data_IF_244246533692
#
_entry.id   IF_244246533692
#
_cell.length_a   1.000
_cell.length_b   1.000
_cell.length_c   1.000
_cell.angle_alpha   90.00
_cell.angle_beta   90.00
_cell.angle_gamma   90.00
#
_symmetry.space_group_name_H-M   'P 1'
#
loop_
_entity.id
_entity.type
_entity.pdbx_description
1 polymer ?
#
# COMPACT_ATOMS: atom_id res chain seq x y z
N UNK A 1 10.54 2.33 25.05
CA UNK A 1 10.53 2.40 24.04
C UNK A 1 11.45 3.90 23.60
N UNK A 2 11.72 4.19 22.22
CA UNK A 2 12.42 5.60 22.17
C UNK A 2 11.28 6.76 21.87
N UNK A 3 11.39 7.92 22.40
CA UNK A 3 10.72 8.92 22.25
C UNK A 3 10.74 9.97 21.65
N UNK A 4 9.87 10.76 21.06
CA UNK A 4 9.81 11.18 19.61
C UNK A 4 10.20 12.52 20.28
N UNK A 5 11.00 13.88 19.51
CA UNK A 5 11.39 14.73 19.75
C UNK A 5 12.37 14.95 21.02
N UNK A 6 12.90 13.51 21.25
CA UNK A 6 14.18 13.42 22.26
C UNK A 6 14.72 12.35 21.49
N UNK A 7 14.78 11.33 21.25
CA UNK A 7 15.34 9.92 20.80
C UNK A 7 15.07 9.53 19.27
N UNK A 8 14.26 10.94 18.45
CA UNK A 8 13.83 10.54 17.12
C UNK A 8 12.91 11.84 17.07
N UNK A 9 13.01 12.35 15.60
CA UNK A 9 12.22 12.96 14.66
C UNK A 9 11.57 12.39 13.50
N UNK A 10 9.80 12.40 13.46
CA UNK A 10 9.82 11.88 12.37
C UNK A 10 9.31 13.37 11.04
N UNK A 11 9.92 12.79 9.91
CA UNK A 11 9.07 13.87 8.89
C UNK A 11 8.59 13.39 7.56
N UNK A 12 7.72 14.08 7.32
CA UNK A 12 7.20 13.19 5.79
C UNK A 12 8.13 13.33 4.61
N UNK A 13 8.41 12.09 3.60
CA UNK A 13 8.85 12.86 2.68
C UNK A 13 7.96 12.43 1.48
N UNK A 14 8.16 12.54 0.52
CA UNK A 14 7.65 11.87 -0.99
C UNK A 14 8.26 10.68 -1.08
N UNK A 15 8.01 9.45 -1.64
CA UNK A 15 8.24 8.12 -1.55
C UNK A 15 9.34 8.51 -2.73
N UNK A 16 9.54 8.80 -3.86
CA UNK A 16 10.41 8.92 -4.73
C UNK A 16 11.74 9.76 -3.76
N UNK A 17 11.81 10.64 -3.21
CA UNK A 17 12.84 11.26 -2.40
C UNK A 17 13.40 10.05 -1.33
N UNK A 18 12.76 9.02 -0.96
CA UNK A 18 13.44 8.16 0.28
C UNK A 18 14.66 7.69 -0.18
N UNK A 19 15.25 7.21 -1.19
CA UNK A 19 16.37 6.77 -1.42
C UNK A 19 17.53 7.81 -1.68
N UNK A 20 17.12 9.30 -2.15
CA UNK A 20 18.10 10.47 -1.97
C UNK A 20 18.61 10.98 -0.80
N UNK A 21 17.65 10.80 -0.01
CA UNK A 21 17.63 11.68 1.73
C UNK A 21 18.13 10.59 2.70
N UNK A 22 18.09 9.07 2.42
CA UNK A 22 18.91 8.33 3.23
C UNK A 22 20.38 8.12 2.38
N UNK A 23 20.53 8.27 1.38
CA UNK A 23 22.16 8.40 0.74
C UNK A 23 22.89 9.61 1.18
N UNK A 24 22.25 10.73 1.06
CA UNK A 24 22.49 11.93 2.04
C UNK A 24 22.90 11.77 3.26
N UNK A 25 22.05 10.65 3.53
CA UNK A 25 22.48 11.10 5.86
C UNK A 25 21.92 12.00 6.35
N UNK A 26 20.50 12.61 5.45
CA UNK A 26 19.52 13.58 6.35
C UNK A 26 18.79 12.73 6.94
N UNK A 27 18.48 11.62 6.74
CA UNK A 27 17.78 10.79 7.43
C UNK A 27 18.39 9.48 7.64
N UNK A 28 18.25 9.03 9.24
CA UNK A 28 18.70 7.42 9.49
C UNK A 28 17.74 6.32 9.23
N UNK A 29 16.98 6.87 8.80
CA UNK A 29 15.86 5.67 8.28
C UNK A 29 14.53 6.28 7.83
N UNK A 30 13.79 5.27 7.80
CA UNK A 30 12.49 5.23 7.09
C UNK A 30 11.59 3.75 6.81
N UNK A 31 10.02 4.72 6.98
CA UNK A 31 8.82 3.17 6.40
C UNK A 31 8.40 3.85 5.33
N UNK A 32 8.68 2.95 4.18
CA UNK A 32 8.59 3.09 2.97
C UNK A 32 7.65 1.55 1.95
N UNK A 33 7.26 1.80 1.39
CA UNK A 33 6.22 0.76 0.39
C UNK A 33 8.14 0.54 -0.64
N UNK A 34 6.67 -0.74 -1.36
CA UNK A 34 7.50 -1.19 -2.71
C UNK A 34 7.41 -0.95 -4.02
N UNK A 35 8.22 -0.72 -5.11
CA UNK A 35 9.25 -1.09 -5.18
C UNK A 35 10.52 -0.06 -4.42
N UNK A 36 10.62 0.60 -3.65
CA UNK A 36 11.40 1.50 -3.54
C UNK A 36 12.13 0.74 -2.13
N UNK A 37 11.89 0.56 -1.44
CA UNK A 37 12.87 -0.76 -0.62
C UNK A 37 13.39 -1.31 -0.99
N UNK A 38 13.19 -2.69 -2.25
CA UNK A 38 13.77 -3.01 -2.97
C UNK A 38 15.28 -2.67 -3.77
N UNK A 39 14.68 -1.39 -4.26
CA UNK A 39 15.42 -0.92 -4.81
C UNK A 39 16.91 -0.18 -4.08
N UNK A 40 16.42 0.20 -2.94
CA UNK A 40 17.03 0.72 -2.15
C UNK A 40 18.39 -0.28 -1.02
N UNK A 41 17.47 -1.19 -1.03
CA UNK A 41 18.40 -2.72 -0.28
C UNK A 41 19.19 -2.87 -1.48
N UNK A 42 18.97 -3.05 -2.87
CA UNK A 42 20.02 -3.65 -4.15
C UNK A 42 20.96 -2.51 -4.35
N UNK A 43 21.07 -1.51 -4.19
CA UNK A 43 21.64 -0.32 -4.24
C UNK A 43 22.80 -0.15 -2.88
N UNK A 44 22.35 -0.98 -2.02
CA UNK A 44 23.10 -0.85 -0.61
C UNK A 44 22.93 0.87 0.08
N UNK A 45 21.79 1.25 -0.39
CA UNK A 45 21.99 2.21 0.47
C UNK A 45 21.13 2.20 1.74
N UNK A 46 20.56 1.26 2.04
CA UNK A 46 20.14 0.70 3.37
C UNK A 46 19.81 -0.69 3.82
N UNK A 47 19.26 -0.90 4.50
CA UNK A 47 18.96 -2.67 5.00
C UNK A 47 17.82 -2.76 5.87
N UNK A 48 17.02 -3.77 5.04
CA UNK A 48 15.48 -3.70 5.56
C UNK A 48 15.84 -4.63 7.21
N UNK A 49 14.77 -3.68 8.05
CA UNK A 49 14.75 -4.23 9.31
C UNK A 49 13.59 -5.47 9.22
N UNK A 50 12.26 -4.60 8.98
CA UNK A 50 11.15 -5.46 9.09
C UNK A 50 10.58 -5.51 7.89
N UNK A 51 9.45 -6.24 7.86
CA UNK A 51 8.08 -6.12 6.60
C UNK A 51 6.92 -6.65 7.22
N UNK A 52 5.60 -5.86 6.90
CA UNK A 52 5.03 -5.66 7.66
C UNK A 52 3.94 -5.34 8.61
N UNK A 53 5.18 -4.24 9.02
CA UNK A 53 5.09 -3.25 9.96
C UNK A 53 3.11 -3.01 10.60
N UNK A 54 2.58 -2.98 9.90
CA UNK A 54 1.32 -2.47 10.36
C UNK A 54 0.30 -3.76 9.97
N UNK A 55 0.88 -4.79 9.47
CA UNK A 55 -0.08 -6.09 9.74
C UNK A 55 0.41 -6.52 11.28
N UNK A 56 1.60 -6.36 11.93
CA UNK A 56 2.54 -6.91 12.92
C UNK A 56 1.98 -6.10 14.16
N UNK A 57 2.36 -4.71 13.90
CA UNK A 57 2.54 -3.79 15.56
C UNK A 57 1.46 -2.53 14.94
N UNK A 58 0.03 -2.42 14.27
CA UNK A 58 -1.48 -2.03 14.47
C UNK A 58 -2.69 -2.83 14.36
N UNK A 59 -2.27 -4.17 13.65
CA UNK A 59 -3.67 -4.88 13.41
C UNK A 59 -3.12 -6.44 14.14
N UNK A 60 -2.18 -6.15 14.54
CA UNK A 60 -1.77 -7.53 15.92
C UNK A 60 -1.66 -8.58 15.44
N UNK A 61 -1.95 -9.11 13.90
CA UNK A 61 -1.32 -10.39 13.20
C UNK A 61 -0.66 -10.21 12.35
N UNK A 62 0.68 -11.15 12.10
CA UNK A 62 1.23 -10.95 11.02
C UNK A 62 0.66 -11.30 9.49
N UNK A 63 -0.29 -12.05 9.74
CA UNK A 63 -1.32 -12.53 8.81
C UNK A 63 -2.49 -11.45 8.21
N UNK A 64 -2.69 -10.52 8.98
CA UNK A 64 -3.55 -9.45 8.43
C UNK A 64 -3.22 -8.60 7.61
N UNK A 65 -4.29 -8.42 6.75
CA UNK A 65 -4.43 -7.60 5.59
C UNK A 65 -4.62 -5.70 5.93
N UNK A 66 -3.54 -5.02 5.92
CA UNK A 66 -3.05 -3.59 5.96
C UNK A 66 -3.66 -3.02 4.69
N UNK A 67 -5.09 -2.67 4.68
CA UNK A 67 -6.01 -1.89 3.88
C UNK A 67 -5.07 -0.44 3.45
N UNK A 68 -4.03 -0.35 2.96
CA UNK A 68 -3.65 1.27 2.82
C UNK A 68 -3.39 2.06 1.68
N UNK A 69 -3.85 0.91 1.06
CA UNK A 69 -4.13 1.34 -0.62
C UNK A 69 -5.33 0.45 -1.18
N UNK A 70 -6.13 1.57 -2.51
CA UNK A 70 -6.83 0.21 -3.29
C UNK A 70 -7.25 1.86 -4.86
N UNK A 71 -8.25 1.18 -5.45
CA UNK A 71 -8.90 1.61 -6.37
C UNK A 71 -10.25 1.63 -5.59
N UNK A 72 -10.42 3.18 -5.93
CA UNK A 72 -11.76 4.17 -6.17
C UNK A 72 -12.15 4.61 -7.09
N UNK A 73 -13.30 4.49 -6.84
CA UNK A 73 -14.23 5.24 -7.88
C UNK A 73 -15.21 6.37 -7.38
N UNK A 74 -15.28 8.06 -7.70
CA UNK A 74 -16.11 8.83 -7.28
C UNK A 74 -18.25 8.23 -7.52
N UNK A 75 -18.56 9.22 -6.77
CA UNK A 75 -19.68 8.65 -6.51
C UNK A 75 -20.72 9.59 -7.83
N UNK A 76 -19.73 10.15 -8.42
CA UNK A 76 -20.52 11.16 -9.81
C UNK A 76 -20.48 10.05 -11.07
N UNK A 77 -19.11 9.59 -10.79
CA UNK A 77 -18.82 8.31 -12.11
C UNK A 77 -19.92 6.96 -11.96
N UNK A 78 -20.13 6.71 -10.62
CA UNK A 78 -20.98 5.43 -10.69
C UNK A 78 -22.53 5.91 -10.58
N UNK A 79 -22.80 7.23 -10.72
CA UNK A 79 -24.07 7.73 -10.73
C UNK A 79 -24.61 7.49 -11.70
N UNK A 80 -23.79 9.21 -12.50
CA UNK A 80 -23.87 9.65 -14.13
C UNK A 80 -23.68 8.50 -14.75
N UNK A 81 -22.43 7.63 -14.95
CA UNK A 81 -22.25 7.00 -15.96
C UNK A 81 -21.91 5.23 -15.23
N UNK A 82 -23.34 4.97 -14.92
CA UNK A 82 -22.79 3.30 -13.98
C UNK A 82 -21.95 2.32 -15.20
N UNK A 83 -22.70 2.43 -16.45
CA UNK A 83 -21.61 1.61 -17.66
C UNK A 83 -20.32 1.32 -17.36
N UNK A 84 -19.92 2.89 -17.37
CA UNK A 84 -18.48 2.88 -17.47
C UNK A 84 -17.78 2.48 -16.11
N UNK A 85 -18.48 2.49 -15.09
CA UNK A 85 -17.95 2.22 -13.61
C UNK A 85 -17.65 1.13 -13.94
N UNK A 86 -18.73 0.29 -14.19
CA UNK A 86 -18.52 -1.40 -14.32
C UNK A 86 -17.71 -1.77 -15.25
N UNK A 87 -17.42 -1.53 -16.18
CA UNK A 87 -16.25 -1.83 -17.10
C UNK A 87 -15.10 -1.77 -16.96
N UNK A 88 -14.75 -0.17 -16.49
CA UNK A 88 -13.53 -0.15 -15.59
C UNK A 88 -13.13 -0.93 -14.03
N UNK A 89 -14.01 -1.15 -13.56
CA UNK A 89 -13.91 -2.39 -12.47
C UNK A 89 -13.66 -4.11 -13.29
N UNK A 90 -14.59 -4.29 -13.70
CA UNK A 90 -13.89 -5.23 -14.81
C UNK A 90 -12.35 -5.67 -15.50
N UNK A 91 -12.32 -4.25 -15.95
CA UNK A 91 -11.04 -4.41 -16.55
C UNK A 91 -9.72 -4.64 -15.56
N UNK A 92 -10.25 -3.80 -14.43
CA UNK A 92 -9.15 -3.80 -13.38
C UNK A 92 -8.68 -5.25 -12.50
N UNK A 93 -10.27 -5.83 -12.16
CA UNK A 93 -10.19 -7.10 -11.99
C UNK A 93 -9.55 -7.93 -12.78
N UNK A 94 -9.25 -8.01 -14.13
CA UNK A 94 -8.49 -8.53 -15.15
C UNK A 94 -6.98 -8.21 -14.60
N UNK A 95 -6.77 -6.84 -14.74
CA UNK A 95 -5.73 -6.89 -14.09
C UNK A 95 -4.46 -7.37 -13.21
N UNK A 96 -5.48 -7.40 -11.51
CA UNK A 96 -5.30 -7.59 -10.35
C UNK A 96 -4.59 -8.73 -10.62
N UNK A 97 -6.12 -9.71 -11.50
CA UNK A 97 -5.47 -11.34 -11.54
C UNK A 97 -4.32 -11.76 -12.72
N UNK A 98 -4.17 -10.67 -13.41
CA UNK A 98 -3.11 -11.08 -14.51
C UNK A 98 -1.45 -10.51 -13.71
N UNK A 99 -1.77 -9.85 -13.11
CA UNK A 99 -0.12 -9.16 -12.34
C UNK A 99 -0.22 -10.44 -11.10
N UNK A 100 -1.04 -10.94 -10.76
CA UNK A 100 -0.56 -11.99 -9.67
C UNK A 100 -0.34 -13.20 -10.33
N UNK A 101 -0.72 -13.83 -11.48
CA UNK A 101 -0.79 -14.93 -12.22
C UNK A 101 0.28 -15.33 -13.40
N UNK A 102 0.48 -14.21 -13.83
CA UNK A 102 1.12 -13.97 -14.59
C UNK A 102 2.60 -12.90 -14.78
N UNK A 103 3.72 -13.60 -14.96
CA UNK A 103 5.12 -13.23 -13.94
C UNK A 103 5.59 -12.16 -15.47
N UNK A 104 4.66 -12.45 -16.81
CA UNK A 104 5.04 -11.52 -17.80
C UNK A 104 5.08 -9.39 -17.78
N UNK A 105 4.04 -9.83 -16.80
CA UNK A 105 3.44 -8.30 -15.82
C UNK A 105 4.38 -7.82 -15.32
N UNK A 106 5.25 -8.27 -15.27
CA UNK A 106 6.31 -7.37 -13.75
C UNK A 106 7.21 -6.78 -14.71
N UNK A 107 7.69 -6.70 -16.15
CA UNK A 107 8.30 -6.01 -16.88
C UNK A 107 7.32 -4.39 -17.03
N UNK A 108 6.09 -4.62 -16.51
CA UNK A 108 5.35 -3.16 -16.37
C UNK A 108 5.91 -2.20 -15.27
N UNK A 109 6.46 -2.74 -14.07
CA UNK A 109 7.25 -2.44 -13.15
C UNK A 109 8.87 -1.23 -13.41
N UNK A 110 9.22 -1.73 -14.68
CA UNK A 110 10.64 -1.24 -15.20
C UNK A 110 10.11 0.29 -16.45
N UNK A 111 8.84 0.15 -16.70
CA UNK A 111 8.76 1.38 -17.53
C UNK A 111 7.50 2.34 -16.67
N UNK A 112 6.77 1.88 -15.57
CA UNK A 112 5.82 2.53 -15.18
C UNK A 112 6.25 2.82 -13.47
N UNK A 113 7.23 2.24 -13.32
CA UNK A 113 8.03 2.75 -11.35
C UNK A 113 9.02 2.76 -11.85
N UNK A 114 10.03 3.23 -12.66
CA UNK A 114 11.72 2.56 -12.84
C UNK A 114 12.04 2.14 -12.23
N UNK A 115 11.70 0.54 -11.67
CA UNK A 115 12.36 -0.41 -11.46
C UNK A 115 13.73 -0.72 -12.25
N UNK A 116 15.03 -0.90 -11.68
CA UNK A 116 16.25 -1.44 -12.48
C UNK A 116 15.58 -3.41 -13.12
N UNK A 117 15.93 -3.45 -14.80
CA UNK A 117 15.37 -4.71 -15.17
C UNK A 117 15.42 -5.85 -14.58
N UNK A 118 16.26 -5.84 -13.53
CA UNK A 118 17.30 -7.00 -13.13
C UNK A 118 16.56 -7.47 -11.45
N UNK A 119 15.66 -5.81 -11.16
CA UNK A 119 15.10 -6.28 -9.79
C UNK A 119 13.27 -6.61 -10.52
N UNK A 120 12.95 -6.51 -11.19
CA UNK A 120 11.67 -6.64 -11.51
C UNK A 120 10.90 -7.48 -11.11
N UNK A 121 11.47 -8.82 -10.72
CA UNK A 121 11.53 -10.69 -10.75
C UNK A 121 11.22 -10.24 -9.32
N UNK A 122 12.01 -9.46 -8.43
CA UNK A 122 12.31 -9.90 -7.07
C UNK A 122 11.79 -9.00 -6.07
N UNK A 123 10.68 -7.79 -6.96
CA UNK A 123 9.94 -6.94 -6.04
C UNK A 123 8.60 -7.50 -5.47
N UNK A 124 8.41 -7.77 -3.90
CA UNK A 124 7.17 -8.24 -3.44
C UNK A 124 6.10 -7.55 -4.30
N UNK A 125 4.76 -7.78 -4.87
CA UNK A 125 3.66 -7.60 -5.28
C UNK A 125 2.54 -7.30 -3.93
N UNK A 126 2.23 -5.67 -4.02
CA UNK A 126 1.03 -6.19 -3.08
C UNK A 126 -0.27 -7.15 -3.22
N UNK A 127 -0.59 -7.25 -2.38
CA UNK A 127 -2.20 -8.28 -2.19
C UNK A 127 -3.24 -6.96 -2.39
N UNK A 128 -4.07 -7.17 -3.62
CA UNK A 128 -4.82 -6.33 -4.21
C UNK A 128 -6.09 -6.92 -4.12
N UNK A 129 -7.25 -7.22 -3.05
CA UNK A 129 -8.31 -7.66 -3.11
C UNK A 129 -9.88 -6.67 -3.99
N UNK A 130 -10.55 -7.40 -4.95
CA UNK A 130 -11.93 -6.62 -5.10
C UNK A 130 -12.75 -6.55 -3.52
N UNK A 131 -13.59 -5.86 -3.65
CA UNK A 131 -14.51 -5.32 -2.95
C UNK A 131 -15.65 -6.56 -2.62
N UNK A 132 -15.83 -7.27 -3.77
CA UNK A 132 -16.64 -8.37 -3.77
C UNK A 132 -15.83 -9.81 -3.25
N UNK A 133 -14.88 -9.85 -3.47
CA UNK A 133 -14.02 -10.44 -2.70
C UNK A 133 -12.88 -10.59 -1.40
N UNK A 134 -13.56 -9.82 -0.84
CA UNK A 134 -13.32 -9.36 0.93
C UNK A 134 -14.28 -10.79 1.45
N UNK A 135 -13.08 -11.12 1.89
CA UNK A 135 -13.84 -12.61 3.19
C UNK A 135 -13.92 -10.88 4.75
N UNK A 136 -14.41 -12.31 5.70
CA UNK A 136 -15.38 -11.26 6.66
C UNK A 136 -13.92 -10.84 7.42
N UNK A 137 -12.44 -11.80 7.68
CA UNK A 137 -11.30 -11.34 7.95
C UNK A 137 -10.90 -9.96 7.31
N UNK A 138 -10.68 -9.96 6.17
CA UNK A 138 -10.16 -8.65 5.28
C UNK A 138 -11.38 -7.62 5.72
N UNK A 139 -12.16 -7.61 5.66
CA UNK A 139 -13.68 -6.40 6.01
C UNK A 139 -12.99 -5.98 7.91
N UNK A 140 -13.18 -7.20 9.13
CA UNK A 140 -12.53 -6.96 9.84
C UNK A 140 -11.42 -6.28 9.70
N UNK A 141 -9.80 -6.53 9.33
CA UNK A 141 -9.11 -5.79 9.22
C UNK A 141 -9.03 -4.59 8.61
N UNK A 142 -9.78 -4.10 7.94
CA UNK A 142 -9.72 -2.50 7.11
C UNK A 142 -10.55 -2.00 8.55
N UNK A 143 -11.66 -2.31 9.13
CA UNK A 143 -12.18 -1.63 10.39
C UNK A 143 -11.08 -1.34 10.99
N UNK A 144 -10.75 -2.31 11.68
CA UNK A 144 -9.51 -1.95 12.68
C UNK A 144 -8.68 -0.54 12.05
N UNK A 145 -8.21 -0.78 10.78
CA UNK A 145 -7.14 -0.19 10.37
C UNK A 145 -7.48 1.66 10.22
N UNK A 146 -9.19 1.78 9.80
CA UNK A 146 -9.85 2.63 9.83
C UNK A 146 -9.75 3.71 11.29
N UNK A 147 -10.29 2.13 12.33
CA UNK A 147 -10.26 2.72 13.43
C UNK A 147 -9.08 2.99 14.79
N UNK A 148 -8.05 2.50 14.25
CA UNK A 148 -6.59 2.91 14.53
C UNK A 148 -6.22 4.59 13.77
N UNK A 149 -6.80 4.47 12.58
CA UNK A 149 -6.54 6.21 11.80
C UNK A 149 -7.12 7.08 13.05
N UNK A 150 -8.70 6.78 13.28
CA UNK A 150 -9.19 7.69 14.16
C UNK A 150 -8.55 8.18 15.87
N UNK A 151 -8.30 6.68 16.29
CA UNK A 151 -7.24 6.56 17.63
C UNK A 151 -5.75 7.59 17.37
N UNK A 152 -5.51 7.14 16.03
CA UNK A 152 -4.07 8.38 16.44
C UNK A 152 -3.80 9.67 15.93
N UNK A 153 -5.51 10.11 15.53
CA UNK A 153 -6.27 11.61 15.16
C UNK A 153 -5.75 11.63 14.13
N UNK A 154 -5.37 10.89 12.68
CA UNK A 154 -5.06 10.67 11.63
C UNK A 154 -6.64 11.74 11.10
N UNK A 155 -7.33 10.69 11.19
CA UNK A 155 -8.99 10.73 10.81
C UNK A 155 -9.62 11.50 11.89
N UNK A 156 -10.61 12.49 11.42
CA UNK A 156 -11.01 13.58 12.69
C UNK A 156 -12.05 12.71 13.13
N UNK A 157 -13.05 11.46 12.40
CA UNK A 157 -14.28 10.77 12.75
C UNK A 157 -14.43 10.01 12.18
N UNK A 158 -15.08 8.76 12.80
CA UNK A 158 -15.22 7.36 12.38
C UNK A 158 -15.65 6.97 11.48
N UNK A 159 -14.84 6.42 10.56
CA UNK A 159 -15.10 5.92 9.04
C UNK A 159 -15.96 4.04 9.13
N UNK A 160 -16.90 4.21 8.46
CA UNK A 160 -17.69 2.59 8.91
C UNK A 160 -17.00 2.23 7.01
N UNK A 161 -15.98 1.43 7.44
CA UNK A 161 -15.38 0.56 6.08
C UNK A 161 -16.61 -0.23 5.55
N UNK A 162 -17.51 -0.70 5.77
CA UNK A 162 -18.04 -1.39 5.24
C UNK A 162 -19.13 -0.23 4.05
N UNK A 163 -19.28 0.61 5.09
CA UNK A 163 -20.11 1.66 3.85
C UNK A 163 -19.27 2.28 2.65
N UNK A 164 -17.82 2.03 2.77
CA UNK A 164 -16.47 2.57 2.00
C UNK A 164 -16.66 1.42 1.16
N UNK A 165 -17.01 0.50 1.02
CA UNK A 165 -16.52 -0.56 0.01
C UNK A 165 -18.10 -1.23 -0.93
N UNK A 166 -18.04 -1.27 -2.37
CA UNK A 166 -18.90 -1.52 -3.21
C UNK A 166 -18.81 -2.64 -3.99
N UNK A 167 -19.75 -3.51 -3.42
CA UNK A 167 -19.14 -4.69 -5.12
C UNK A 167 -19.87 -4.49 -6.44
N UNK A 168 -19.50 -4.59 -7.63
CA UNK A 168 -19.82 -4.71 -8.90
C UNK A 168 -19.87 -6.09 -9.05
#
# INVERSE_FOLDING_TARGET
GLVEGKDFSIQEQPINMHSSVLQAGTFDGGYTLEPAATIMVAQKIGKRIETGVIATHLLGRRDASAFAAGAVLSEKLITERPDVAKRFTEAWARGLKQAQTDSSTRGYLIQGMKVPPELAATVPLPRIVMARDMTAADVADFQKFLDIGTELGVVKDKVDGKAMVKAY
#
